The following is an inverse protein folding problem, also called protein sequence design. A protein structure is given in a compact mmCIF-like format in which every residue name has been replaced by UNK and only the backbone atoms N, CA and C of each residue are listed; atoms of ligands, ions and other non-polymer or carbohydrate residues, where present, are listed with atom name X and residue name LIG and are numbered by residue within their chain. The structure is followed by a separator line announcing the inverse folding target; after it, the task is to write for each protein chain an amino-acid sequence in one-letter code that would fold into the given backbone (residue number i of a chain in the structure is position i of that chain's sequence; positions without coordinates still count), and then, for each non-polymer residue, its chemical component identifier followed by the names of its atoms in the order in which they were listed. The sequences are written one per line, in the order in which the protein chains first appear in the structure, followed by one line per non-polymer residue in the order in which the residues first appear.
data_IF_673910212253
#
_entry.id   IF_673910212253
#
_cell.length_a   1.000
_cell.length_b   1.000
_cell.length_c   1.000
_cell.angle_alpha   90.00
_cell.angle_beta   90.00
_cell.angle_gamma   90.00
#
_symmetry.space_group_name_H-M   'P 1'
#
loop_
_entity.id
_entity.type
_entity.pdbx_description
1 polymer ?
#
# COMPACT_ATOMS: atom_id res chain seq x y z
N UNK A 1 -23.66 26.01 40.20
CA UNK A 1 -24.47 25.28 39.53
C UNK A 1 -25.46 26.38 38.48
N UNK A 2 -24.45 26.34 36.91
CA UNK A 2 -25.06 26.87 35.62
C UNK A 2 -25.81 26.05 35.07
N UNK A 3 -27.42 26.16 34.82
CA UNK A 3 -28.07 24.87 34.23
C UNK A 3 -27.38 25.38 32.66
N UNK A 4 -26.92 24.37 32.17
CA UNK A 4 -26.86 24.50 30.21
C UNK A 4 -28.52 23.64 30.04
N UNK A 5 -29.47 24.91 29.78
CA UNK A 5 -30.32 24.89 28.84
C UNK A 5 -30.29 24.42 27.46
N UNK A 6 -29.86 22.64 26.92
CA UNK A 6 -29.97 22.20 25.62
C UNK A 6 -31.60 22.62 25.09
N UNK A 7 -31.04 23.60 24.77
CA UNK A 7 -32.23 24.36 23.88
C UNK A 7 -32.13 23.40 22.55
N UNK A 8 -33.50 22.40 22.28
CA UNK A 8 -34.44 21.84 20.94
C UNK A 8 -33.12 21.89 19.61
N UNK A 9 -33.79 20.29 19.47
CA UNK A 9 -33.17 19.14 18.10
C UNK A 9 -33.45 20.45 17.09
N UNK A 10 -32.43 20.48 16.51
CA UNK A 10 -32.48 20.70 14.92
C UNK A 10 -31.13 21.64 14.14
N UNK A 11 -30.47 22.17 15.10
CA UNK A 11 -29.54 23.75 13.88
C UNK A 11 -28.29 22.72 14.83
N UNK A 12 -27.13 22.09 13.50
CA UNK A 12 -25.56 22.15 13.89
C UNK A 12 -25.39 23.01 15.01
N UNK A 13 -24.13 22.22 15.90
CA UNK A 13 -23.62 22.91 17.13
C UNK A 13 -23.07 24.38 16.25
N UNK A 14 -23.18 25.54 16.49
CA UNK A 14 -22.18 26.80 15.74
C UNK A 14 -20.99 26.64 16.48
N UNK A 15 -19.98 26.97 15.55
CA UNK A 15 -18.56 26.77 16.06
C UNK A 15 -18.27 27.81 17.08
N UNK A 16 -18.90 28.62 17.71
CA UNK A 16 -18.95 29.07 18.72
C UNK A 16 -19.15 28.70 20.15
N UNK A 17 -20.56 27.71 20.31
CA UNK A 17 -20.86 26.44 20.63
C UNK A 17 -19.51 25.14 20.91
N UNK A 18 -19.06 25.04 20.17
CA UNK A 18 -18.15 24.19 19.71
C UNK A 18 -16.39 24.43 20.56
N UNK A 19 -16.37 25.66 20.28
CA UNK A 19 -15.34 26.16 20.67
C UNK A 19 -15.28 26.82 22.37
N UNK A 20 -16.43 27.01 22.59
CA UNK A 20 -16.58 26.30 24.49
C UNK A 20 -16.71 25.25 24.98
N UNK A 21 -16.85 24.17 24.28
CA UNK A 21 -17.03 22.85 24.76
C UNK A 21 -16.15 22.06 24.61
N UNK A 22 -14.70 22.36 23.36
CA UNK A 22 -13.76 21.81 22.98
C UNK A 22 -12.41 21.94 24.17
N UNK A 23 -12.75 22.88 24.78
CA UNK A 23 -11.48 23.36 26.14
C UNK A 23 -12.05 22.19 27.38
N UNK A 24 -13.14 21.61 27.29
CA UNK A 24 -13.40 21.09 28.95
C UNK A 24 -13.54 19.79 28.68
N UNK A 25 -13.55 18.75 27.10
CA UNK A 25 -12.94 18.21 26.73
C UNK A 25 -11.72 16.54 27.50
N UNK A 26 -11.68 15.39 27.92
CA UNK A 26 -10.61 14.86 28.07
C UNK A 26 -10.17 14.00 27.38
N UNK A 27 -8.82 14.40 26.79
CA UNK A 27 -8.22 12.98 25.93
C UNK A 27 -9.09 12.01 25.47
N UNK A 28 -9.86 11.12 26.20
CA UNK A 28 -10.52 10.46 25.94
C UNK A 28 -11.93 10.43 24.81
N UNK A 29 -12.16 11.89 25.26
CA UNK A 29 -13.44 12.46 25.11
C UNK A 29 -13.50 13.07 23.72
N UNK A 30 -12.21 13.41 23.81
CA UNK A 30 -12.06 13.93 22.04
C UNK A 30 -11.24 12.57 20.92
N UNK A 31 -10.93 11.89 21.55
CA UNK A 31 -10.51 10.75 20.67
C UNK A 31 -11.72 10.08 20.17
N UNK A 32 -12.56 9.63 21.34
CA UNK A 32 -14.06 8.99 21.03
C UNK A 32 -14.98 10.20 19.83
N UNK A 33 -14.88 11.66 20.67
CA UNK A 33 -15.90 12.50 19.29
C UNK A 33 -15.49 12.12 17.66
N UNK A 34 -14.28 12.24 17.75
CA UNK A 34 -13.40 11.86 16.19
C UNK A 34 -13.80 10.44 15.82
N UNK A 35 -13.72 9.71 16.55
CA UNK A 35 -13.85 8.19 16.48
C UNK A 35 -15.52 8.21 15.97
N UNK A 36 -16.35 8.58 16.25
CA UNK A 36 -17.78 8.50 16.21
C UNK A 36 -17.97 9.28 15.32
N UNK A 37 -17.39 10.44 14.44
CA UNK A 37 -17.60 11.20 13.25
C UNK A 37 -16.83 10.38 12.07
N UNK A 38 -16.28 9.75 12.50
CA UNK A 38 -15.78 8.23 11.75
C UNK A 38 -16.12 6.90 11.60
N UNK A 39 -16.89 6.26 12.31
CA UNK A 39 -17.73 5.39 12.60
C UNK A 39 -19.08 5.55 12.03
N UNK A 40 -19.46 6.53 12.03
CA UNK A 40 -21.22 7.28 11.18
C UNK A 40 -20.99 8.03 10.06
N UNK A 41 -19.81 7.94 9.63
CA UNK A 41 -19.47 8.62 8.34
C UNK A 41 -20.16 10.16 7.90
N UNK A 42 -20.25 10.69 9.20
CA UNK A 42 -20.84 11.84 9.21
C UNK A 42 -19.26 12.50 8.87
N UNK A 43 -19.32 13.62 7.77
CA UNK A 43 -18.28 14.64 7.44
C UNK A 43 -18.72 15.51 8.40
N UNK A 44 -17.93 15.76 9.69
CA UNK A 44 -17.61 17.54 9.86
C UNK A 44 -17.14 18.56 9.04
N UNK A 45 -17.47 19.99 9.42
CA UNK A 45 -16.50 21.03 8.58
C UNK A 45 -15.54 20.86 9.10
N UNK A 46 -14.93 21.34 7.91
CA UNK A 46 -13.03 21.79 7.82
C UNK A 46 -12.80 22.77 9.42
N UNK A 47 -13.97 23.74 9.40
CA UNK A 47 -13.18 24.21 10.40
C UNK A 47 -13.79 23.29 12.08
N UNK A 48 -14.49 23.12 12.06
CA UNK A 48 -14.78 22.33 13.12
C UNK A 48 -13.73 21.12 13.39
N UNK A 49 -13.13 20.41 12.22
CA UNK A 49 -11.93 19.22 12.04
C UNK A 49 -10.87 20.06 12.77
N UNK A 50 -10.73 21.30 12.36
CA UNK A 50 -9.55 21.90 12.46
C UNK A 50 -9.37 22.49 14.02
N UNK A 51 -10.45 23.04 14.56
CA UNK A 51 -10.80 23.07 15.82
C UNK A 51 -10.54 21.90 17.00
N UNK A 52 -11.09 20.68 16.35
CA UNK A 52 -10.65 19.37 17.38
C UNK A 52 -9.42 19.06 17.00
N UNK A 53 -8.91 19.01 16.29
CA UNK A 53 -7.41 19.00 15.62
C UNK A 53 -5.99 19.26 16.24
N UNK A 54 -6.42 20.71 16.77
CA UNK A 54 -6.08 21.56 17.66
C UNK A 54 -6.04 21.57 19.15
N UNK A 55 -7.21 20.94 19.42
CA UNK A 55 -7.42 21.20 20.82
C UNK A 55 -6.74 19.38 21.07
N UNK A 56 -7.11 18.61 20.41
CA UNK A 56 -6.19 17.18 20.56
C UNK A 56 -4.60 17.46 20.46
N UNK A 57 -3.89 18.23 19.95
CA UNK A 57 -2.56 18.42 19.32
C UNK A 57 -2.05 19.47 21.18
N UNK A 58 -3.03 20.52 21.60
CA UNK A 58 -2.72 21.16 22.86
C UNK A 58 -2.87 20.19 24.10
N UNK A 59 -3.81 19.17 24.22
CA UNK A 59 -3.94 17.82 24.95
C UNK A 59 -2.71 16.84 24.78
N UNK A 60 -1.97 16.89 23.90
CA UNK A 60 -1.19 15.62 23.17
C UNK A 60 -0.71 14.13 23.77
N UNK A 61 0.20 15.28 25.41
CA UNK A 61 0.94 14.80 26.20
C UNK A 61 0.15 14.01 26.98
N UNK A 62 -1.05 13.81 27.06
CA UNK A 62 -2.03 13.61 27.63
C UNK A 62 -2.62 12.26 27.06
N UNK A 63 -2.30 11.62 26.01
CA UNK A 63 -3.47 10.50 25.66
C UNK A 63 -2.66 9.58 25.87
N UNK A 64 -3.13 8.35 25.67
CA UNK A 64 -3.02 7.07 25.95
C UNK A 64 -2.75 6.89 24.72
N UNK A 65 -2.01 5.35 24.70
CA UNK A 65 -1.91 4.47 23.53
C UNK A 65 -2.96 4.35 22.85
N UNK A 66 -4.57 3.51 23.21
CA UNK A 66 -5.74 3.67 22.68
C UNK A 66 -6.34 5.24 22.24
N UNK A 67 -6.03 6.12 22.42
CA UNK A 67 -6.96 7.34 22.31
C UNK A 67 -5.99 8.02 20.84
N UNK A 68 -4.35 7.56 21.00
CA UNK A 68 -3.80 8.09 19.77
C UNK A 68 -3.83 7.02 18.87
N UNK A 69 -4.19 5.63 18.97
CA UNK A 69 -4.55 4.42 17.90
C UNK A 69 -6.07 5.39 17.13
N UNK A 70 -6.76 5.29 18.19
CA UNK A 70 -8.31 5.87 17.62
C UNK A 70 -8.09 7.03 16.98
N UNK A 71 -7.47 8.12 17.15
CA UNK A 71 -7.76 9.45 16.98
C UNK A 71 -6.82 9.41 15.06
N UNK A 72 -6.03 8.54 15.05
CA UNK A 72 -5.24 8.70 13.99
C UNK A 72 -5.97 7.29 12.98
N UNK A 73 -6.99 6.74 13.42
CA UNK A 73 -7.52 5.49 12.60
C UNK A 73 -8.85 6.98 11.99
N UNK A 74 -9.33 6.89 13.54
CA UNK A 74 -10.58 8.34 12.68
C UNK A 74 -10.06 9.45 11.96
N UNK A 75 -9.00 9.96 12.11
CA UNK A 75 -8.26 10.88 10.83
C UNK A 75 -8.10 10.53 9.63
N UNK A 76 -7.97 8.97 9.35
CA UNK A 76 -7.59 8.22 8.19
C UNK A 76 -9.12 7.96 7.38
N UNK A 77 -10.07 7.50 7.78
CA UNK A 77 -11.25 7.76 7.65
C UNK A 77 -12.08 8.70 7.06
N UNK A 78 -11.86 9.52 8.05
CA UNK A 78 -12.28 11.08 8.11
C UNK A 78 -11.59 11.73 6.73
N UNK A 79 -10.46 11.14 6.14
CA UNK A 79 -9.36 11.64 5.33
C UNK A 79 -8.95 13.48 5.91
N UNK A 80 -8.92 13.04 7.10
CA UNK A 80 -8.15 14.36 7.50
C UNK A 80 -6.52 14.74 7.50
N UNK A 81 -6.47 15.47 6.77
CA UNK A 81 -4.75 15.61 6.80
C UNK A 81 -4.31 17.08 7.47
N UNK A 82 -4.01 16.65 9.48
CA UNK A 82 -3.30 17.56 9.90
C UNK A 82 -2.25 18.08 9.58
N UNK A 83 -1.78 19.47 9.81
CA UNK A 83 0.11 19.66 9.80
C UNK A 83 0.90 19.67 10.32
N UNK A 84 1.88 19.71 9.40
CA UNK A 84 2.96 19.13 9.65
C UNK A 84 3.66 18.87 10.92
N UNK A 85 3.45 20.35 12.02
CA UNK A 85 4.02 20.32 13.69
C UNK A 85 2.90 19.39 14.15
N UNK A 86 1.98 19.14 14.04
CA UNK A 86 0.94 18.10 14.56
C UNK A 86 1.71 16.47 14.15
N UNK A 87 1.80 16.15 13.25
CA UNK A 87 2.38 14.95 13.03
C UNK A 87 4.12 14.72 13.77
N UNK A 88 4.64 15.94 13.68
CA UNK A 88 6.09 15.68 14.20
C UNK A 88 6.08 15.61 15.90
N UNK A 89 4.79 16.20 16.35
CA UNK A 89 4.59 16.02 17.66
C UNK A 89 3.51 15.11 18.21
N UNK A 90 2.80 14.18 17.20
CA UNK A 90 2.21 12.71 17.39
C UNK A 90 3.07 11.74 17.17
N UNK A 91 4.09 11.60 16.10
CA UNK A 91 5.02 10.50 16.02
C UNK A 91 5.66 10.62 16.94
N UNK A 92 6.06 11.90 18.15
CA UNK A 92 7.20 11.93 19.20
C UNK A 92 6.44 11.07 19.93
N UNK A 93 4.87 11.55 20.38
CA UNK A 93 3.81 11.06 21.51
C UNK A 93 3.64 9.16 21.22
N UNK A 94 3.43 8.86 19.92
CA UNK A 94 3.67 7.43 19.50
C UNK A 94 4.68 6.73 20.09
N UNK A 95 5.85 7.37 19.92
CA UNK A 95 7.25 7.00 20.29
C UNK A 95 7.11 6.55 21.58
N UNK A 96 6.90 7.59 22.80
CA UNK A 96 6.59 7.64 23.72
C UNK A 96 5.98 6.67 24.05
N UNK A 97 4.77 6.04 23.43
CA UNK A 97 3.76 5.09 24.27
C UNK A 97 4.14 3.56 23.36
N UNK A 98 5.11 3.62 22.75
CA UNK A 98 5.70 2.26 22.18
C UNK A 98 5.56 0.67 23.11
N UNK A 99 5.78 0.95 24.56
CA UNK A 99 5.45 -0.40 25.09
C UNK A 99 4.94 -0.37 25.90
N UNK A 100 3.78 0.36 25.67
CA UNK A 100 1.77 0.26 25.87
C UNK A 100 1.04 -0.05 24.94
N UNK A 101 2.05 -0.24 23.56
CA UNK A 101 1.02 -0.38 22.49
C UNK A 101 0.52 -1.78 22.19
N UNK A 102 -0.77 -2.41 22.32
CA UNK A 102 -1.93 -3.41 22.17
C UNK A 102 -1.33 -3.51 20.48
N UNK A 103 -1.18 -4.78 20.25
CA UNK A 103 -1.37 -4.95 19.05
C UNK A 103 -2.04 -4.71 17.55
N UNK A 104 -3.52 -4.69 18.42
CA UNK A 104 -4.31 -4.20 17.54
C UNK A 104 -3.77 -2.27 17.50
N UNK A 105 -4.05 -1.67 18.64
CA UNK A 105 -3.60 -0.19 18.52
C UNK A 105 -2.31 0.02 17.29
N UNK A 106 -1.39 -0.83 17.74
CA UNK A 106 -0.40 -0.77 16.72
C UNK A 106 -0.67 -1.56 15.29
N UNK A 107 -0.92 -1.85 15.10
CA UNK A 107 -1.93 -2.03 13.90
C UNK A 107 -2.87 -1.22 13.11
N UNK A 108 -3.69 -0.65 13.57
CA UNK A 108 -4.18 0.78 13.52
C UNK A 108 -3.62 1.70 13.23
N UNK A 109 -2.57 1.95 14.71
CA UNK A 109 -1.59 2.91 14.07
C UNK A 109 -0.69 3.35 12.15
N UNK A 110 -0.64 2.11 12.33
CA UNK A 110 0.24 1.80 10.91
C UNK A 110 -0.55 1.78 9.41
N UNK A 111 -1.89 0.93 9.64
CA UNK A 111 -2.80 1.33 8.69
C UNK A 111 -3.38 2.91 8.82
N UNK A 112 -3.31 3.60 9.80
CA UNK A 112 -3.95 5.41 9.41
C UNK A 112 -2.58 5.79 9.33
N UNK A 113 -1.25 5.79 9.50
CA UNK A 113 -0.14 5.76 8.46
C UNK A 113 -0.39 5.44 7.10
N UNK A 114 -0.68 4.32 6.46
CA UNK A 114 -0.83 3.78 5.13
C UNK A 114 -1.55 4.47 4.26
N UNK A 115 -2.75 5.23 5.19
CA UNK A 115 -4.32 5.77 4.48
C UNK A 115 -3.84 7.27 4.30
N UNK A 116 -3.66 7.85 4.97
CA UNK A 116 -3.15 8.68 5.47
C UNK A 116 -1.41 9.53 4.31
N UNK A 117 -0.96 8.48 3.75
CA UNK A 117 0.23 8.65 2.76
C UNK A 117 1.43 9.13 3.74
N UNK A 118 1.51 9.62 4.85
CA UNK A 118 2.44 9.50 6.30
C UNK A 118 3.89 9.15 5.48
N UNK A 119 4.40 9.69 5.02
CA UNK A 119 6.28 9.01 4.47
C UNK A 119 7.17 9.62 5.62
N UNK A 120 8.35 9.03 5.56
CA UNK A 120 9.24 9.59 6.29
C UNK A 120 9.74 10.87 5.88
N UNK A 121 9.80 11.91 6.42
CA UNK A 121 10.42 13.16 5.82
C UNK A 121 11.51 13.00 5.79
N UNK A 122 12.50 12.82 5.05
CA UNK A 122 13.95 12.69 5.42
C UNK A 122 14.22 13.97 5.86
N UNK A 123 15.12 13.62 6.99
CA UNK A 123 16.22 14.23 8.17
C UNK A 123 16.96 14.68 7.16
N UNK A 124 16.81 16.61 6.85
CA UNK A 124 17.11 16.91 6.04
C UNK A 124 15.85 18.14 5.22
N UNK A 125 15.16 17.35 4.48
CA UNK A 125 14.12 18.01 3.74
C UNK A 125 13.79 19.67 4.19
N UNK A 126 13.82 19.87 5.27
CA UNK A 126 13.36 20.91 6.02
C UNK A 126 14.38 22.46 5.62
N UNK A 127 15.74 21.92 5.49
CA UNK A 127 16.19 23.03 5.04
C UNK A 127 17.22 23.38 3.49
N UNK A 128 16.39 22.34 2.77
CA UNK A 128 17.03 22.57 1.20
C UNK A 128 15.86 22.65 0.30
N UNK A 129 14.52 22.95 0.48
CA UNK A 129 13.57 23.20 -0.42
C UNK A 129 13.17 24.56 -0.84
N UNK A 130 13.36 25.40 -0.81
CA UNK A 130 14.09 26.76 -1.30
C UNK A 130 13.83 27.43 -2.89
N UNK A 131 14.72 26.52 -3.68
CA UNK A 131 15.12 26.62 -4.87
C UNK A 131 15.36 25.13 -5.63
N UNK A 132 13.74 25.24 -6.13
CA UNK A 132 14.38 24.53 -7.86
C UNK A 132 12.84 24.54 -8.72
N UNK A 133 12.61 25.70 -8.81
CA UNK A 133 11.60 25.83 -9.89
C UNK A 133 12.67 25.80 -11.35
N UNK A 134 11.69 25.42 -12.47
CA UNK A 134 11.79 25.63 -13.96
C UNK A 134 12.55 24.55 -14.52
N UNK A 135 11.97 23.50 -15.12
CA UNK A 135 12.60 23.19 -16.40
C UNK A 135 13.78 23.77 -17.76
N UNK A 136 14.57 23.26 -17.97
CA UNK A 136 14.68 22.48 -19.41
C UNK A 136 15.88 21.62 -19.74
N UNK A 137 15.41 20.92 -20.78
CA UNK A 137 16.47 20.18 -21.99
C UNK A 137 17.91 20.39 -22.57
N UNK A 138 18.87 19.95 -22.50
CA UNK A 138 19.25 19.60 -23.98
C UNK A 138 20.54 18.72 -23.86
N UNK A 139 20.52 18.46 -24.97
CA UNK A 139 21.05 17.04 -25.64
C UNK A 139 22.94 17.10 -25.92
N UNK A 140 23.17 16.23 -26.20
CA UNK A 140 24.67 15.97 -27.21
C UNK A 140 26.06 15.78 -25.95
N UNK A 141 26.49 14.85 -26.61
CA UNK A 141 28.02 14.21 -27.21
C UNK A 141 29.31 14.65 -26.10
N UNK A 142 29.92 13.84 -25.47
CA UNK A 142 31.37 13.47 -25.46
C UNK A 142 32.00 12.92 -24.44
N UNK A 143 33.14 11.56 -25.60
CA UNK A 143 33.44 10.93 -24.34
C UNK A 143 34.37 11.40 -24.19
N UNK A 144 35.63 10.94 -22.74
CA UNK A 144 36.95 10.48 -22.85
C UNK A 144 37.36 10.12 -21.68
N UNK A 145 37.61 8.77 -21.23
CA UNK A 145 38.78 8.64 -20.73
C UNK A 145 38.83 8.45 -18.89
N UNK A 146 39.91 7.75 -18.35
CA UNK A 146 39.66 7.34 -17.08
C UNK A 146 41.23 7.66 -15.94
N UNK A 147 40.98 7.31 -14.78
CA UNK A 147 41.77 7.63 -13.37
C UNK A 147 42.05 8.56 -12.62
N UNK A 148 41.70 8.81 -11.27
CA UNK A 148 42.70 7.61 -10.21
C UNK A 148 41.83 7.42 -8.88
N UNK A 149 41.39 6.91 -7.98
CA UNK A 149 41.66 7.14 -6.59
C UNK A 149 42.93 7.71 -5.96
N UNK A 150 42.97 8.45 -4.85
CA UNK A 150 43.02 7.51 -3.51
C UNK A 150 42.43 7.56 -2.36
N UNK A 151 42.50 6.52 -1.27
CA UNK A 151 42.44 6.22 0.25
C UNK A 151 43.20 6.79 0.82
N UNK A 152 43.67 6.34 1.76
CA UNK A 152 42.68 6.68 2.98
C UNK A 152 44.24 7.58 4.62
N UNK A 153 43.03 8.33 5.61
CA UNK A 153 43.72 8.06 6.92
C UNK A 153 44.92 9.04 7.49
N UNK A 154 44.75 9.18 8.96
CA UNK A 154 44.30 9.00 9.94
C UNK A 154 43.94 10.24 10.85
N UNK A 155 43.53 10.18 12.41
CA UNK A 155 43.77 10.18 13.74
C UNK A 155 42.66 10.87 14.30
N UNK A 156 42.21 10.00 15.59
CA UNK A 156 41.34 10.65 16.31
C UNK A 156 42.01 11.36 17.70
N UNK A 157 41.62 12.07 18.49
CA UNK A 157 41.60 11.55 20.07
C UNK A 157 40.02 11.49 20.85
N UNK A 158 39.70 10.71 21.53
CA UNK A 158 38.44 10.71 22.66
C UNK A 158 39.17 11.47 24.01
N UNK A 159 37.49 11.73 24.15
CA UNK A 159 37.40 11.83 26.04
C UNK A 159 35.55 11.97 26.08
N UNK A 160 34.68 11.42 26.82
CA UNK A 160 33.66 12.04 27.27
C UNK A 160 32.19 11.31 27.55
N UNK A 161 32.06 10.63 28.89
CA UNK A 161 30.99 9.96 28.84
C UNK A 161 29.59 10.92 29.17
N UNK A 162 28.63 10.36 28.79
CA UNK A 162 27.08 10.94 29.23
C UNK A 162 26.78 11.83 29.35
N UNK A 163 25.73 12.31 29.03
CA UNK A 163 24.09 13.39 28.41
C UNK A 163 23.30 12.87 27.94
N UNK A 164 22.14 11.86 27.58
CA UNK A 164 21.15 12.21 27.85
C UNK A 164 20.63 13.45 25.86
N UNK A 165 19.77 12.60 25.47
CA UNK A 165 18.67 13.06 24.35
C UNK A 165 19.12 13.57 22.96
N UNK A 166 19.99 12.78 22.44
CA UNK A 166 19.91 12.94 20.75
C UNK A 166 18.84 12.72 20.12
N UNK A 167 17.92 14.16 20.35
CA UNK A 167 16.83 14.01 19.38
C UNK A 167 17.30 12.89 17.90
N UNK A 168 16.04 11.73 18.15
CA UNK A 168 15.85 11.38 16.71
C UNK A 168 15.06 12.09 16.24
N UNK A 169 15.46 12.49 14.65
CA UNK A 169 14.23 13.09 13.92
C UNK A 169 13.68 12.24 12.63
N UNK A 170 13.27 11.30 13.90
CA UNK A 170 13.14 9.94 12.75
C UNK A 170 11.74 9.11 13.10
N UNK A 171 11.16 9.32 11.50
CA UNK A 171 9.86 8.53 11.34
C UNK A 171 9.29 7.05 12.15
N UNK A 172 8.54 7.37 12.98
CA UNK A 172 7.98 6.54 13.66
C UNK A 172 7.82 4.87 13.61
N UNK A 173 7.49 5.11 12.22
CA UNK A 173 7.44 3.42 11.48
C UNK A 173 8.54 2.29 12.31
N UNK A 174 10.01 2.49 11.81
CA UNK A 174 11.36 1.90 12.20
C UNK A 174 10.52 1.25 13.86
N UNK A 175 10.71 2.08 14.64
CA UNK A 175 10.49 1.68 16.02
C UNK A 175 9.31 1.08 16.25
N UNK A 176 8.15 1.23 15.73
CA UNK A 176 7.06 0.37 15.74
C UNK A 176 7.21 -0.90 15.00
N UNK A 177 7.69 -1.20 13.71
CA UNK A 177 8.35 -2.26 13.62
C UNK A 177 8.95 -3.02 14.21
N UNK A 178 10.33 -2.61 14.80
CA UNK A 178 11.40 -2.76 15.67
C UNK A 178 10.32 -3.61 17.35
N UNK A 179 9.63 -3.03 17.89
CA UNK A 179 8.72 -2.82 18.74
C UNK A 179 7.57 -4.95 18.19
N UNK A 180 7.32 -4.95 17.39
CA UNK A 180 6.53 -5.95 16.58
C UNK A 180 7.08 -7.44 16.78
N UNK A 181 8.57 -6.93 16.16
CA UNK A 181 9.64 -8.29 15.84
C UNK A 181 10.17 -8.41 17.71
N UNK A 182 10.59 -7.39 18.44
CA UNK A 182 10.61 -7.65 19.46
C UNK A 182 9.71 -8.68 20.67
N UNK A 183 8.24 -8.49 20.10
CA UNK A 183 7.36 -9.36 20.85
C UNK A 183 7.06 -10.53 20.53
N UNK A 184 8.03 -10.91 18.99
CA UNK A 184 7.60 -12.49 17.98
C UNK A 184 6.40 -12.28 18.12
N UNK A 185 5.39 -11.12 17.37
CA UNK A 185 4.21 -11.14 17.06
C UNK A 185 3.47 -12.35 18.30
N UNK A 186 3.59 -12.58 19.36
CA UNK A 186 3.10 -13.39 20.32
C UNK A 186 2.04 -12.64 20.92
N UNK A 187 0.67 -13.70 20.57
CA UNK A 187 -0.78 -12.71 20.92
C UNK A 187 -1.05 -11.64 19.88
N UNK A 188 -0.45 -11.72 18.46
CA UNK A 188 -0.76 -11.07 17.78
C UNK A 188 -2.21 -11.33 17.13
N UNK A 189 -3.75 -11.01 16.94
CA UNK A 189 -4.51 -11.10 16.31
C UNK A 189 -4.42 -11.29 14.92
N UNK A 190 -5.22 -12.04 14.08
CA UNK A 190 -5.19 -12.48 12.37
C UNK A 190 -5.45 -10.87 12.53
N UNK A 191 -6.75 -10.31 12.25
CA UNK A 191 -6.88 -8.89 11.90
C UNK A 191 -5.50 -8.15 11.99
N UNK A 192 -4.58 -8.25 13.36
CA UNK A 192 -3.46 -7.16 13.43
C UNK A 192 -2.27 -7.42 12.48
N UNK A 193 -2.24 -8.81 12.21
CA UNK A 193 -0.84 -9.17 11.02
C UNK A 193 -1.88 -8.75 10.02
N UNK A 194 -2.46 -9.45 9.12
CA UNK A 194 -3.35 -9.08 8.29
C UNK A 194 -2.87 -7.26 8.09
N UNK A 195 -3.32 -6.40 8.75
CA UNK A 195 -3.17 -5.11 8.82
C UNK A 195 -1.72 -4.62 8.91
N UNK A 196 -0.90 -5.19 9.44
CA UNK A 196 0.76 -5.01 9.61
C UNK A 196 1.10 -4.71 8.45
N UNK A 197 1.28 -6.04 7.55
CA UNK A 197 2.04 -6.27 6.31
C UNK A 197 1.01 -5.91 5.17
N UNK A 198 -0.20 -5.56 5.25
CA UNK A 198 -0.94 -4.70 4.21
C UNK A 198 -0.46 -3.58 4.55
N UNK A 199 -0.35 -2.62 5.31
CA UNK A 199 0.00 -0.90 5.58
C UNK A 199 1.84 -0.98 5.17
N UNK A 200 2.14 -1.63 5.53
CA UNK A 200 4.07 -2.36 5.14
C UNK A 200 4.24 -1.99 3.51
N UNK A 201 2.78 -2.76 2.59
CA UNK A 201 2.96 -3.25 1.38
C UNK A 201 2.09 -1.68 0.41
N UNK A 202 1.36 -1.07 0.83
CA UNK A 202 1.25 0.14 0.80
C UNK A 202 1.95 1.41 0.63
N UNK A 203 2.40 1.54 1.94
CA UNK A 203 3.42 2.41 2.20
C UNK A 203 4.86 2.40 1.30
N UNK A 204 5.03 0.83 0.45
CA UNK A 204 6.35 0.19 -0.36
C UNK A 204 7.78 0.04 0.91
N UNK A 205 6.90 -0.10 2.34
CA UNK A 205 8.50 -0.29 3.08
C UNK A 205 8.89 -1.59 3.25
N UNK A 206 9.81 -2.12 2.76
CA UNK A 206 9.88 -3.49 2.85
C UNK A 206 10.86 -3.66 4.48
N UNK A 207 9.77 -4.46 5.33
CA UNK A 207 10.73 -4.83 6.29
C UNK A 207 11.89 -5.57 6.24
N UNK A 208 12.54 -5.78 7.68
CA UNK A 208 13.88 -6.40 7.97
C UNK A 208 13.63 -7.66 7.60
N UNK A 209 14.28 -8.55 7.24
CA UNK A 209 14.57 -10.27 7.24
C UNK A 209 14.28 -10.84 8.73
N UNK A 210 14.44 -10.24 9.41
CA UNK A 210 14.04 -10.50 11.02
C UNK A 210 12.87 -10.37 11.12
N UNK A 211 12.06 -9.41 11.02
CA UNK A 211 10.59 -8.94 11.01
C UNK A 211 10.09 -10.11 10.06
N UNK A 212 10.41 -10.24 8.77
CA UNK A 212 9.66 -11.44 8.17
C UNK A 212 9.58 -12.66 8.76
N UNK A 213 11.14 -12.89 9.42
CA UNK A 213 11.68 -14.61 9.85
C UNK A 213 10.23 -14.52 10.90
N UNK A 214 10.06 -13.53 11.84
CA UNK A 214 9.03 -14.00 13.34
C UNK A 214 7.87 -13.87 12.54
N UNK A 215 7.38 -13.06 11.57
CA UNK A 215 5.70 -12.69 10.73
C UNK A 215 5.53 -13.89 10.12
N UNK A 216 6.10 -14.69 9.22
CA UNK A 216 5.71 -15.60 8.76
C UNK A 216 5.36 -16.62 9.61
N UNK A 217 5.59 -17.07 10.80
CA UNK A 217 5.60 -18.15 11.33
C UNK A 217 3.96 -17.72 12.04
N UNK A 218 3.72 -16.79 12.72
CA UNK A 218 2.71 -15.97 13.37
C UNK A 218 1.58 -15.97 11.80
N UNK A 219 2.09 -15.77 11.22
CA UNK A 219 0.40 -15.61 9.88
C UNK A 219 0.09 -16.69 9.59
N UNK A 220 1.13 -17.79 9.47
CA UNK A 220 0.40 -19.09 9.51
C UNK A 220 -0.38 -20.17 10.26
N UNK A 221 0.06 -19.63 11.30
CA UNK A 221 -0.74 -20.52 12.55
C UNK A 221 -1.74 -19.23 12.40
N UNK A 222 -2.30 -18.87 11.75
CA UNK A 222 -3.89 -17.46 11.66
C UNK A 222 -4.40 -17.99 10.11
N UNK A 223 -3.54 -18.75 9.30
CA UNK A 223 -4.28 -19.05 7.76
C UNK A 223 -5.48 -19.24 7.53
N UNK A 224 -6.21 -19.94 8.58
CA UNK A 224 -7.39 -20.60 8.77
C UNK A 224 -8.61 -19.48 9.03
N UNK A 225 -7.95 -18.39 9.92
CA UNK A 225 -8.91 -17.32 10.51
C UNK A 225 -9.06 -16.06 9.74
N UNK A 226 -8.09 -16.09 8.51
CA UNK A 226 -7.79 -14.89 7.81
C UNK A 226 -9.24 -14.91 6.67
N UNK A 227 -10.01 -14.04 6.70
CA UNK A 227 -10.69 -13.77 5.61
C UNK A 227 -10.60 -13.72 4.29
N UNK A 228 -11.38 -13.79 3.09
CA UNK A 228 -11.00 -13.75 1.89
C UNK A 228 -10.07 -12.63 1.33
N UNK A 229 -10.83 -11.52 2.46
CA UNK A 229 -9.92 -9.90 1.45
C UNK A 229 -8.87 -10.11 2.43
N UNK A 230 -8.51 -10.43 3.40
CA UNK A 230 -7.06 -10.30 4.35
C UNK A 230 -6.37 -11.16 3.67
N UNK A 231 -6.40 -12.42 3.12
CA UNK A 231 -5.41 -13.66 2.40
C UNK A 231 -5.53 -12.70 1.22
N UNK A 232 -6.13 -12.41 0.46
CA UNK A 232 -5.61 -11.73 -0.98
C UNK A 232 -4.64 -10.62 -0.78
N UNK A 233 -4.92 -9.23 0.79
CA UNK A 233 -4.61 -8.42 1.22
C UNK A 233 -2.76 -9.00 1.45
N UNK A 234 -2.67 -10.03 2.25
CA UNK A 234 -1.57 -10.47 2.43
C UNK A 234 -0.42 -10.60 1.37
N UNK A 235 -0.89 -11.74 0.74
CA UNK A 235 -0.26 -12.29 -0.91
C UNK A 235 0.02 -11.00 -1.48
N UNK A 236 -1.00 -10.07 -1.61
CA UNK A 236 -0.67 -8.56 -2.44
C UNK A 236 0.49 -7.92 -1.78
N UNK A 237 0.36 -7.53 -0.47
CA UNK A 237 1.45 -6.68 0.06
C UNK A 237 2.59 -7.33 -0.11
N UNK A 238 2.84 -8.91 0.18
CA UNK A 238 4.41 -9.43 0.16
C UNK A 238 4.62 -9.41 -1.42
N UNK A 239 3.97 -9.17 -2.24
CA UNK A 239 3.78 -9.11 -3.74
C UNK A 239 4.55 -7.86 -4.29
N UNK A 240 4.32 -6.61 -3.52
CA UNK A 240 4.23 -5.28 -3.67
C UNK A 240 5.65 -5.31 -2.87
N UNK A 241 6.15 -5.74 -1.76
CA UNK A 241 7.12 -5.55 -0.86
C UNK A 241 8.29 -6.27 -1.72
N UNK A 242 8.27 -7.05 -2.63
CA UNK A 242 9.15 -8.29 -3.72
C UNK A 242 9.71 -8.93 -2.02
N UNK A 243 9.19 -9.48 -1.19
CA UNK A 243 9.41 -10.19 -0.17
C UNK A 243 10.07 -11.16 -1.09
N UNK A 244 11.18 -11.97 -0.23
CA UNK A 244 11.80 -13.77 -0.61
C UNK A 244 11.13 -14.68 0.80
N UNK A 245 10.22 -15.38 0.11
CA UNK A 245 9.28 -16.30 0.81
C UNK A 245 10.14 -17.62 0.83
N UNK A 246 9.60 -18.33 1.61
CA UNK A 246 9.93 -20.10 1.06
C UNK A 246 8.49 -20.33 1.09
N UNK A 247 9.12 -21.37 -0.65
CA UNK A 247 7.97 -21.55 -1.63
C UNK A 247 6.98 -22.46 -0.82
N UNK A 248 7.67 -23.30 0.26
CA UNK A 248 6.27 -24.46 1.13
C UNK A 248 5.21 -23.33 2.16
N UNK A 249 6.26 -22.12 2.52
CA UNK A 249 5.00 -21.48 2.98
C UNK A 249 4.08 -21.04 2.28
N UNK A 250 4.65 -20.12 0.78
CA UNK A 250 3.38 -19.80 -0.01
C UNK A 250 2.24 -20.74 -0.64
N UNK A 251 3.06 -21.86 -0.55
CA UNK A 251 1.91 -22.98 -1.32
C UNK A 251 0.74 -23.52 -0.04
N UNK A 252 1.20 -23.23 1.18
CA UNK A 252 0.35 -23.57 2.16
C UNK A 252 -0.95 -22.23 2.25
N UNK A 253 -0.12 -20.80 1.73
CA UNK A 253 -1.21 -19.88 2.05
C UNK A 253 -2.19 -20.13 0.86
N UNK A 254 -1.71 -20.27 -0.88
CA UNK A 254 -2.29 -20.32 -1.92
C UNK A 254 -3.45 -21.56 -1.56
N UNK A 255 -2.83 -22.69 -0.88
CA UNK A 255 -3.98 -23.98 -0.72
C UNK A 255 -5.10 -23.32 0.28
N UNK A 256 -5.18 -22.51 1.55
CA UNK A 256 -6.13 -21.92 1.73
C UNK A 256 -6.69 -20.78 1.07
N UNK A 257 -6.04 -20.16 0.78
CA UNK A 257 -7.19 -19.45 -0.36
C UNK A 257 -7.92 -20.07 -1.35
N UNK A 258 -7.06 -21.00 -1.85
CA UNK A 258 -8.13 -22.42 -2.96
C UNK A 258 -9.64 -22.80 -2.08
N UNK A 259 -9.74 -23.11 -1.17
CA UNK A 259 -10.29 -23.44 -0.40
C UNK A 259 -11.14 -22.53 -0.17
N UNK A 260 -10.90 -21.04 -0.18
CA UNK A 260 -11.97 -19.90 0.05
C UNK A 260 -12.17 -19.31 -1.38
N UNK A 261 -12.19 -19.95 -2.74
CA UNK A 261 -12.25 -19.34 -3.92
C UNK A 261 -13.63 -18.86 -3.78
N UNK A 262 -14.55 -20.04 -3.87
CA UNK A 262 -15.82 -20.10 -4.09
C UNK A 262 -16.64 -18.54 -3.76
N UNK A 263 -15.92 -17.98 -1.88
CA UNK A 263 -15.78 -16.79 -1.59
C UNK A 263 -15.40 -15.70 -1.85
N UNK A 264 -14.71 -15.82 -3.18
CA UNK A 264 -13.88 -14.57 -3.53
C UNK A 264 -14.36 -13.95 -4.86
N UNK A 265 -14.72 -12.66 -4.70
CA UNK A 265 -15.00 -12.13 -5.59
C UNK A 265 -14.47 -11.64 -6.89
N UNK A 266 -14.75 -11.52 -7.84
CA UNK A 266 -13.39 -11.56 -9.26
C UNK A 266 -12.44 -10.41 -9.01
N UNK A 267 -12.74 -9.55 -8.19
CA UNK A 267 -11.86 -8.16 -7.69
C UNK A 267 -10.26 -9.08 -6.84
N UNK A 268 -10.86 -10.00 -5.91
CA UNK A 268 -10.17 -10.83 -5.17
C UNK A 268 -9.16 -11.61 -6.29
N UNK A 269 -9.72 -12.59 -6.50
CA UNK A 269 -9.66 -13.49 -7.70
C UNK A 269 -8.02 -13.02 -8.59
N UNK A 270 -8.35 -12.23 -8.67
CA UNK A 270 -7.23 -11.34 -9.76
C UNK A 270 -6.13 -10.57 -9.09
N UNK A 271 -6.18 -9.99 -7.98
CA UNK A 271 -5.34 -9.55 -6.97
C UNK A 271 -4.34 -10.96 -6.83
N UNK A 272 -5.27 -12.29 -6.51
CA UNK A 272 -4.15 -13.45 -5.51
C UNK A 272 -3.53 -13.66 -7.12
N UNK A 273 -4.09 -13.75 -8.10
CA UNK A 273 -3.29 -14.18 -9.16
C UNK A 273 -2.19 -13.61 -9.57
N UNK A 274 -2.60 -12.12 -9.71
CA UNK A 274 -1.30 -10.98 -10.09
C UNK A 274 0.01 -11.32 -9.22
N UNK A 275 -0.66 -11.49 -7.64
CA UNK A 275 0.48 -11.06 -6.51
C UNK A 275 1.23 -12.38 -6.46
N UNK A 276 0.84 -13.24 -6.92
CA UNK A 276 1.18 -15.01 -6.79
C UNK A 276 2.01 -15.14 -8.27
N UNK A 277 1.81 -14.21 -9.27
CA UNK A 277 3.01 -14.25 -10.39
C UNK A 277 3.40 -13.09 -10.29
N UNK A 278 3.80 -12.43 -9.79
CA UNK A 278 4.65 -11.06 -9.31
C UNK A 278 5.80 -11.61 -8.13
N UNK A 279 5.65 -12.34 -7.51
CA UNK A 279 6.27 -13.11 -6.56
C UNK A 279 7.00 -14.28 -7.41
N UNK A 280 6.47 -14.22 -8.76
CA UNK A 280 7.15 -15.12 -9.19
C UNK A 280 7.25 -17.41 -9.12
N UNK A 281 6.23 -16.99 -8.03
CA UNK A 281 5.72 -18.43 -7.56
C UNK A 281 4.97 -19.44 -8.45
N UNK A 282 4.86 -20.19 -8.86
CA UNK A 282 4.04 -21.35 -9.44
C UNK A 282 2.82 -22.24 -9.13
N UNK A 283 2.05 -21.72 -8.46
CA UNK A 283 1.39 -22.71 -7.58
C UNK A 283 0.69 -24.17 -8.47
N UNK A 284 0.52 -25.44 -7.35
CA UNK A 284 0.66 -26.40 -8.02
C UNK A 284 -1.08 -26.22 -9.00
N UNK A 285 -1.06 -27.64 -9.74
CA UNK A 285 -2.05 -27.77 -10.95
C UNK A 285 -3.51 -27.82 -10.55
N UNK A 286 -3.74 -28.22 -9.23
CA UNK A 286 -5.28 -28.30 -8.70
C UNK A 286 -5.55 -26.64 -7.84
N UNK A 287 -4.47 -25.71 -7.53
CA UNK A 287 -4.93 -24.54 -7.57
C UNK A 287 -5.20 -23.61 -8.66
N UNK A 288 -4.65 -24.24 -9.69
CA UNK A 288 -5.36 -23.51 -11.38
C UNK A 288 -6.45 -23.80 -11.65
N UNK A 289 -6.14 -25.60 -11.49
CA UNK A 289 -8.03 -25.53 -12.15
C UNK A 289 -9.08 -25.25 -11.39
N UNK A 290 -9.12 -25.12 -10.55
CA UNK A 290 -10.01 -24.36 -9.16
C UNK A 290 -10.20 -23.15 -9.56
N UNK A 291 -8.88 -22.27 -9.43
CA UNK A 291 -8.74 -20.83 -10.12
C UNK A 291 -9.38 -20.34 -11.39
N UNK A 292 -9.40 -21.63 -12.36
CA UNK A 292 -9.64 -21.01 -13.77
C UNK A 292 -11.13 -21.52 -13.96
N UNK A 293 -11.81 -22.68 -13.24
CA UNK A 293 -13.37 -22.69 -12.74
C UNK A 293 -14.09 -21.26 -12.17
N UNK A 294 -13.38 -20.76 -11.11
CA UNK A 294 -13.91 -19.39 -10.56
C UNK A 294 -13.92 -18.55 -11.59
N UNK A 295 -12.48 -18.05 -12.18
CA UNK A 295 -12.33 -17.00 -13.42
C UNK A 295 -14.03 -17.37 -14.27
N UNK A 296 -14.15 -18.42 -14.49
CA UNK A 296 -15.22 -18.68 -15.71
C UNK A 296 -16.34 -18.51 -15.21
N UNK A 297 -16.69 -19.10 -13.75
CA UNK A 297 -18.01 -18.98 -13.61
C UNK A 297 -18.52 -17.16 -13.09
N UNK A 298 -17.39 -16.67 -12.56
CA UNK A 298 -17.56 -15.02 -12.14
C UNK A 298 -17.43 -14.21 -13.64
N UNK A 299 -17.14 -14.81 -14.66
CA UNK A 299 -16.08 -14.13 -15.96
C UNK A 299 -17.43 -12.68 -16.20
N UNK A 300 -18.62 -12.44 -16.06
CA UNK A 300 -19.11 -11.11 -16.20
C UNK A 300 -18.72 -10.44 -15.30
N UNK A 301 -18.45 -10.75 -14.22
CA UNK A 301 -18.27 -9.75 -13.01
C UNK A 301 -17.22 -9.12 -12.97
N UNK A 302 -16.19 -9.58 -13.47
CA UNK A 302 -14.49 -8.88 -13.75
C UNK A 302 -15.14 -7.60 -14.78
N UNK A 303 -14.02 -6.45 -13.95
CA UNK A 303 -13.77 -5.46 -14.82
C UNK A 303 -12.61 -5.50 -16.08
N UNK A 304 -12.63 -4.88 -17.03
CA UNK A 304 -11.30 -5.16 -18.02
C UNK A 304 -10.07 -4.98 -17.46
N UNK A 305 -9.67 -4.27 -16.41
CA UNK A 305 -8.71 -4.07 -15.69
C UNK A 305 -8.23 -5.19 -15.19
N UNK A 306 -9.26 -6.07 -14.42
CA UNK A 306 -9.15 -7.34 -13.34
C UNK A 306 -8.67 -8.43 -14.25
N UNK A 307 -9.60 -8.59 -15.61
CA UNK A 307 -9.29 -9.66 -16.45
C UNK A 307 -7.88 -9.79 -17.55
N UNK A 308 -7.15 -8.90 -17.14
CA UNK A 308 -6.12 -8.27 -17.89
C UNK A 308 -4.86 -8.86 -16.66
N UNK A 309 -4.80 -8.47 -15.46
CA UNK A 309 -4.35 -8.97 -14.51
C UNK A 309 -4.30 -10.50 -14.71
N UNK A 310 -5.72 -11.32 -14.85
CA UNK A 310 -5.71 -12.83 -14.72
C UNK A 310 -4.51 -13.32 -16.00
N UNK A 311 -5.49 -12.55 -17.30
CA UNK A 311 -4.42 -13.07 -18.58
C UNK A 311 -2.76 -13.21 -18.24
N UNK A 312 -2.40 -11.79 -18.03
CA UNK A 312 -0.66 -11.61 -17.50
C UNK A 312 -0.34 -12.98 -16.66
N UNK A 313 -1.25 -13.15 -15.67
CA UNK A 313 -0.75 -13.88 -14.23
C UNK A 313 -0.73 -15.58 -15.18
N UNK A 314 -1.73 -15.73 -15.50
CA UNK A 314 -1.78 -17.39 -16.49
C UNK A 314 -1.00 -17.08 -17.38
N UNK A 315 -0.49 -16.63 -18.20
CA UNK A 315 0.66 -16.26 -18.79
C UNK A 315 2.08 -16.94 -18.10
N UNK A 316 2.23 -16.59 -17.16
CA UNK A 316 3.25 -16.21 -16.04
C UNK A 316 3.65 -17.75 -15.43
N UNK A 317 2.17 -18.46 -15.14
CA UNK A 317 2.20 -19.39 -14.35
C UNK A 317 1.90 -20.59 -15.62
N UNK A 318 2.56 -20.09 -17.15
CA UNK A 318 2.90 -21.04 -18.07
C UNK A 318 1.50 -21.25 -19.36
N UNK A 319 0.45 -20.89 -18.92
CA UNK A 319 -0.24 -21.40 -19.76
C UNK A 319 -0.71 -20.85 -21.45
N UNK A 320 -0.61 -21.84 -22.62
CA UNK A 320 -1.17 -21.88 -23.57
C UNK A 320 -1.92 -21.03 -23.88
N UNK A 321 -1.90 -19.82 -24.67
CA UNK A 321 -3.14 -19.10 -25.26
C UNK A 321 -3.65 -19.83 -26.24
N UNK A 322 -3.37 -20.87 -27.20
CA UNK A 322 -4.26 -22.01 -27.77
C UNK A 322 -5.08 -23.26 -27.12
N UNK A 323 -6.30 -23.29 -26.96
CA UNK A 323 -6.88 -23.84 -25.99
C UNK A 323 -7.72 -23.45 -24.77
N UNK A 324 -7.32 -22.42 -24.18
CA UNK A 324 -7.28 -21.67 -22.88
C UNK A 324 -9.03 -21.48 -23.03
N UNK A 325 -9.84 -21.67 -22.33
CA UNK A 325 -11.35 -21.16 -22.47
C UNK A 325 -11.04 -19.76 -21.86
N UNK A 326 -10.29 -19.39 -20.86
CA UNK A 326 -10.54 -17.80 -20.36
C UNK A 326 -9.69 -17.49 -21.17
N UNK A 327 -8.96 -17.27 -21.85
CA UNK A 327 -8.32 -16.79 -23.09
C UNK A 327 -9.65 -16.59 -23.88
N UNK A 328 -9.66 -17.54 -24.69
CA UNK A 328 -11.21 -17.51 -25.64
C UNK A 328 -11.91 -16.74 -25.36
N UNK A 329 -12.43 -16.45 -23.99
CA UNK A 329 -13.76 -15.57 -23.78
C UNK A 329 -12.92 -14.00 -23.67
N UNK A 330 -11.99 -14.15 -22.88
CA UNK A 330 -11.47 -12.91 -22.80
C UNK A 330 -11.27 -12.40 -24.18
N UNK A 331 -10.62 -12.37 -25.25
CA UNK A 331 -10.48 -12.18 -27.01
C UNK A 331 -12.25 -12.02 -27.46
N UNK A 332 -13.52 -12.80 -27.10
CA UNK A 332 -14.81 -12.17 -27.20
C UNK A 332 -15.32 -10.70 -26.67
N UNK A 333 -14.87 -10.48 -25.25
CA UNK A 333 -15.13 -9.34 -24.48
C UNK A 333 -15.10 -7.89 -24.81
N UNK A 334 -15.73 -7.02 -25.40
CA UNK A 334 -15.27 -5.44 -25.47
C UNK A 334 -14.92 -4.91 -24.57
N UNK A 335 -15.50 -5.66 -23.07
CA UNK A 335 -14.86 -4.06 -21.87
C UNK A 335 -13.23 -4.79 -21.74
N UNK A 336 -13.14 -6.10 -22.18
CA UNK A 336 -11.61 -6.06 -21.85
C UNK A 336 -10.52 -5.78 -23.12
N UNK A 337 -11.20 -5.83 -24.32
CA UNK A 337 -10.37 -4.36 -25.85
C UNK A 337 -10.81 -2.91 -25.50
N UNK A 338 -11.28 -2.90 -24.71
CA UNK A 338 -11.76 -1.39 -24.44
C UNK A 338 -10.91 -0.39 -22.92
N UNK A 339 -10.21 -1.66 -22.22
CA UNK A 339 -9.43 -1.42 -21.01
C UNK A 339 -8.40 -0.80 -21.36
N UNK A 340 -8.23 0.71 -20.58
CA UNK A 340 -7.00 1.93 -20.96
C UNK A 340 -5.71 0.69 -20.23
N UNK A 341 -4.36 0.11 -21.08
CA UNK A 341 -3.50 -0.78 -20.68
C UNK A 341 -2.86 0.08 -19.72
N UNK A 342 -2.46 1.30 -19.84
CA UNK A 342 -1.53 1.92 -19.08
C UNK A 342 -1.11 2.04 -18.10
N UNK A 343 -2.33 1.27 -17.21
CA UNK A 343 -1.84 0.53 -16.38
C UNK A 343 -0.66 -0.48 -15.93
N UNK A 344 -0.96 -0.96 -16.80
CA UNK A 344 0.50 -2.40 -17.49
C UNK A 344 1.62 -1.80 -17.94
N UNK A 345 1.52 -0.29 -17.97
CA UNK A 345 2.98 0.40 -18.77
C UNK A 345 2.82 -0.26 -20.47
N UNK A 346 2.47 -1.03 -21.17
CA UNK A 346 2.87 -1.21 -22.33
C UNK A 346 1.81 -1.61 -23.11
N UNK A 347 1.18 -1.52 -24.49
CA UNK A 347 0.62 -2.28 -25.29
C UNK A 347 1.10 -3.08 -25.89
N UNK A 348 2.21 -3.73 -25.84
CA UNK A 348 3.33 -5.02 -26.24
C UNK A 348 2.73 -6.23 -25.48
N UNK A 349 2.39 -5.89 -24.24
CA UNK A 349 1.90 -6.56 -23.01
C UNK A 349 0.07 -7.58 -23.54
N UNK A 350 -0.36 -6.91 -24.04
CA UNK A 350 -1.59 -7.44 -25.02
C UNK A 350 -1.18 -8.38 -25.73
N UNK A 351 -0.27 -7.88 -26.74
CA UNK A 351 -0.15 -8.57 -27.60
C UNK A 351 0.66 -10.04 -27.53
N UNK A 352 1.49 -9.65 -26.27
CA UNK A 352 2.32 -10.96 -25.71
C UNK A 352 1.13 -12.04 -24.75
N UNK A 353 0.58 -11.36 -24.26
CA UNK A 353 -0.83 -12.19 -23.36
C UNK A 353 -1.39 -12.96 -24.19
N UNK A 354 -2.23 -12.21 -25.36
CA UNK A 354 -3.27 -12.78 -26.58
C UNK A 354 -2.33 -13.54 -27.92
N UNK A 355 -1.30 -13.23 -27.51
CA UNK A 355 -0.06 -14.36 -28.64
C UNK A 355 -0.42 -14.16 -29.88
N UNK A 356 -1.02 -12.58 -30.13
CA UNK A 356 -0.89 -11.41 -31.36
C UNK A 356 0.43 -11.67 -31.67
N UNK A 357 1.02 -12.34 -32.91
CA UNK A 357 2.17 -12.16 -33.49
C UNK A 357 2.09 -10.37 -34.06
N UNK A 358 3.37 -9.82 -34.03
CA UNK A 358 3.35 -9.04 -35.16
C UNK A 358 3.65 -9.26 -36.65
N UNK A 359 2.62 -8.72 -37.46
CA UNK A 359 3.05 -8.81 -38.67
C UNK A 359 4.49 -8.47 -39.22
N UNK A 360 5.16 -9.37 -39.95
CA UNK A 360 6.24 -8.49 -40.11
C UNK A 360 6.31 -7.10 -40.95
N UNK A 361 6.46 -5.81 -40.70
CA UNK A 361 6.58 -5.06 -41.18
C UNK A 361 7.18 -5.41 -42.61
N UNK A 362 6.46 -5.38 -43.66
CA UNK A 362 7.59 -5.34 -45.00
C UNK A 362 8.18 -4.28 -45.35
N UNK A 363 9.56 -4.16 -45.39
CA UNK A 363 10.80 -3.02 -45.89
C UNK A 363 10.69 -4.15 -47.50
N UNK A 364 10.16 -4.07 -48.34
CA UNK A 364 10.63 -3.28 -49.81
C UNK A 364 10.00 -2.72 -50.75
N UNK A 365 9.45 -1.38 -50.54
CA UNK A 365 9.17 -0.95 -51.53
C UNK A 365 9.91 0.17 -51.83
N UNK A 366 10.77 -0.24 -52.39
CA UNK A 366 12.40 0.75 -53.37
C UNK A 366 12.26 0.67 -54.74
N UNK A 367 11.46 1.65 -54.78
CA UNK A 367 11.83 2.58 -56.22
C UNK A 367 12.41 1.63 -57.63
N UNK A 368 11.39 1.54 -58.10
CA UNK A 368 12.40 1.68 -59.82
C UNK A 368 11.66 2.32 -60.51
N UNK A 369 11.84 3.32 -61.14
CA UNK A 369 10.87 4.37 -62.33
C UNK A 369 11.79 4.01 -63.30
N UNK A 370 11.12 3.97 -64.82
CA UNK A 370 11.77 3.94 -66.12
C UNK A 370 11.41 2.70 -66.71
N UNK A 371 10.69 2.75 -67.60
CA UNK A 371 10.61 2.82 -69.11
C UNK A 371 12.20 1.75 -69.93
N UNK A 372 11.35 1.08 -70.60
CA UNK A 372 11.14 1.15 -71.80
C UNK A 372 10.91 -0.03 -73.00
N UNK A 373 9.33 -0.27 -73.82
CA UNK A 373 9.73 -0.82 -75.45
C UNK A 373 9.83 -2.39 -75.06
N UNK A 374 8.60 -2.84 -76.07
CA UNK A 374 8.58 -4.06 -76.91
C UNK A 374 7.94 -5.19 -76.88
N UNK A 375 7.20 -5.55 -78.09
CA UNK A 375 6.79 -6.32 -78.89
C UNK A 375 5.93 -8.06 -78.65
N UNK A 376 5.20 -8.29 -79.20
CA UNK A 376 5.08 -9.35 -80.07
C UNK A 376 5.33 -10.92 -79.25
N UNK A 377 3.89 -11.53 -79.00
CA UNK A 377 2.92 -12.01 -80.30
C UNK A 377 1.96 -12.97 -79.10
#
# INVERSE_FOLDING_TARGET
MSEFKLTECGSPPSAADVQEVLPHLTPKQLADAVWCFAQHEVKPTAELMDAVAQEIHSKLAQFRAQDLSNTLWAFAMLKYQPTELWWQDFERQVYGALTDLTDRQLANLLWAFAVLERRPTPAGASALGAEAGSEEDDSSAGCSGPSSSPRPSPLSPSRGAAADAACHPGWVLEPLLSQSCAAGFSGYSAGSLHLLVWSLGKLHLAPSRAWLAGFLPAAEAHFFKFSPTELANIIWALAKLGAELPGAWLDKLLLVAQWRFPSFPARLLSIVAWSTATLHHRPQQEWLMCFEEQVRSKFLDFSGHELACVAWSLRRFGYSTRNNAVFYMLQKQQRFLAADFEILSNPKLLRQVLGWRTAPRGEDAGNSSGSDSGCAL
#
